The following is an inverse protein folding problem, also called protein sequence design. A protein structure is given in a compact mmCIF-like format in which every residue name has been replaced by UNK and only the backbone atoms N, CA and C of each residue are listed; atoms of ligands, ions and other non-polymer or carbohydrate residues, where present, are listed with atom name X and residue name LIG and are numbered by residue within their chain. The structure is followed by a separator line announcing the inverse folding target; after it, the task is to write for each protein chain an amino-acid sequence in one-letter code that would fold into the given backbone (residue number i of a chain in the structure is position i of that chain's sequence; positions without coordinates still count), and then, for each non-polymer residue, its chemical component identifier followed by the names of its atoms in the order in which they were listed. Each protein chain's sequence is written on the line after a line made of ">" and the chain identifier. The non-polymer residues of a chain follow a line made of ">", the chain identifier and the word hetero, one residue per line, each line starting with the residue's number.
data_IF_027075033439
#
_entry.id   IF_027075033439
#
_cell.length_a   1.000
_cell.length_b   1.000
_cell.length_c   1.000
_cell.angle_alpha   90.00
_cell.angle_beta   90.00
_cell.angle_gamma   90.00
#
_symmetry.space_group_name_H-M   'P 1'
#
loop_
_entity.id
_entity.type
_entity.pdbx_description
1 polymer ?
#
# COMPACT_ATOMS: atom_id res chain seq x y z
N UNK A 1 36.16 17.72 -1.90
CA UNK A 1 34.84 17.29 -1.27
C UNK A 1 33.83 17.00 -1.68
N UNK A 2 33.36 17.78 -2.65
CA UNK A 2 32.26 17.02 -3.38
C UNK A 2 33.01 15.87 -4.27
N UNK A 3 34.10 16.53 -5.08
CA UNK A 3 35.01 15.28 -5.78
C UNK A 3 35.22 13.93 -5.27
N UNK A 4 35.29 13.86 -3.73
CA UNK A 4 35.34 12.16 -2.78
C UNK A 4 33.82 11.74 -2.62
N UNK A 5 33.22 12.95 -2.84
CA UNK A 5 31.77 12.26 -2.44
C UNK A 5 30.90 11.53 -3.76
N UNK A 6 31.87 12.05 -4.85
CA UNK A 6 31.63 11.59 -6.35
C UNK A 6 32.24 10.36 -6.33
N UNK A 7 33.52 10.03 -5.69
CA UNK A 7 34.30 8.87 -5.97
C UNK A 7 33.59 7.44 -4.92
N UNK A 8 33.02 8.34 -3.82
CA UNK A 8 32.62 7.26 -3.19
C UNK A 8 30.67 6.86 -3.65
N UNK A 9 30.25 7.80 -4.52
CA UNK A 9 28.93 6.96 -4.88
C UNK A 9 29.20 6.48 -6.45
N UNK A 10 30.26 6.30 -6.66
CA UNK A 10 31.13 5.50 -7.81
C UNK A 10 31.90 4.35 -7.31
N UNK A 11 31.66 4.18 -6.07
CA UNK A 11 32.62 3.30 -5.41
C UNK A 11 31.78 1.90 -5.40
N UNK A 12 32.60 0.53 -5.68
CA UNK A 12 31.94 -0.46 -6.06
C UNK A 12 32.19 -1.88 -4.84
N UNK A 13 32.85 -0.90 -3.65
CA UNK A 13 33.03 -2.00 -2.88
C UNK A 13 32.52 -1.64 -1.57
N UNK A 14 32.79 -1.75 -0.57
CA UNK A 14 32.43 -1.46 0.95
C UNK A 14 31.51 -0.20 1.11
N UNK A 15 32.38 1.15 0.66
CA UNK A 15 32.07 2.26 1.03
C UNK A 15 30.85 2.14 0.32
N UNK A 16 30.88 2.50 -1.25
CA UNK A 16 29.59 2.05 -2.12
C UNK A 16 28.52 1.52 -1.88
N UNK A 17 28.53 0.51 -1.12
CA UNK A 17 27.20 -0.46 -1.15
C UNK A 17 26.67 0.46 0.64
N UNK A 18 27.69 0.60 1.34
CA UNK A 18 27.07 1.28 2.39
C UNK A 18 26.56 2.66 2.23
N UNK A 19 27.17 3.15 0.73
CA UNK A 19 26.58 4.49 0.55
C UNK A 19 25.16 4.45 0.11
N UNK A 20 25.06 3.24 -0.28
CA UNK A 20 23.82 2.94 -1.22
C UNK A 20 22.77 2.48 -0.58
N UNK A 21 22.99 1.60 0.54
CA UNK A 21 21.75 1.52 1.86
C UNK A 21 21.36 2.29 2.26
N UNK A 22 22.55 3.30 2.31
CA UNK A 22 22.41 4.70 3.35
C UNK A 22 20.95 5.45 2.78
N UNK A 23 21.67 5.87 1.05
CA UNK A 23 20.39 6.66 0.28
C UNK A 23 18.90 6.21 0.62
N UNK A 24 18.80 4.63 0.31
CA UNK A 24 17.54 3.94 0.17
C UNK A 24 17.09 4.50 1.48
N UNK A 25 17.87 3.66 2.59
CA UNK A 25 17.09 4.27 4.04
C UNK A 25 17.22 5.90 3.74
N UNK A 26 17.69 7.10 3.24
CA UNK A 26 17.14 8.41 3.39
C UNK A 26 15.97 8.62 2.73
N UNK A 27 15.81 8.19 1.33
CA UNK A 27 14.71 7.98 0.57
C UNK A 27 13.11 7.60 1.32
N UNK A 28 13.31 6.68 1.54
CA UNK A 28 12.34 5.96 2.83
C UNK A 28 12.32 7.55 4.01
N UNK A 29 12.95 7.31 4.70
CA UNK A 29 12.85 8.24 6.21
C UNK A 29 12.31 9.56 5.47
N UNK A 30 12.82 10.46 4.22
CA UNK A 30 12.29 11.33 3.89
C UNK A 30 10.71 11.78 2.89
N UNK A 31 10.67 10.48 2.85
CA UNK A 31 9.17 9.90 2.20
C UNK A 31 9.20 10.48 0.60
N UNK A 32 9.82 10.01 0.10
CA UNK A 32 10.37 10.66 -1.29
C UNK A 32 10.09 9.72 -2.21
N UNK A 33 9.37 10.16 -3.69
CA UNK A 33 9.19 8.77 -4.52
C UNK A 33 10.73 8.72 -5.35
N UNK A 34 11.24 9.54 -5.43
CA UNK A 34 12.64 9.48 -6.62
C UNK A 34 14.00 9.15 -5.45
N UNK A 35 14.97 9.20 -6.57
CA UNK A 35 15.96 8.46 -5.47
C UNK A 35 16.59 9.89 -5.27
N UNK A 36 17.41 10.58 -4.14
CA UNK A 36 17.54 11.99 -3.53
C UNK A 36 18.83 12.05 -4.24
N UNK A 37 19.75 11.46 -5.45
CA UNK A 37 20.37 12.02 -5.97
C UNK A 37 19.81 12.38 -7.54
N UNK A 38 18.40 12.46 -7.74
CA UNK A 38 17.66 13.41 -8.98
C UNK A 38 17.27 14.18 -8.52
N UNK A 39 16.49 14.18 -7.26
CA UNK A 39 15.78 15.09 -6.65
C UNK A 39 15.87 15.37 -5.33
N UNK A 40 15.97 16.24 -4.80
CA UNK A 40 16.03 16.65 -3.23
C UNK A 40 15.06 17.17 -2.66
N UNK A 41 13.64 16.75 -1.77
CA UNK A 41 12.83 17.10 -1.38
C UNK A 41 12.77 19.04 -1.17
N UNK A 42 13.90 19.28 -0.47
CA UNK A 42 14.06 20.18 0.42
C UNK A 42 15.28 21.17 -0.60
N UNK A 43 15.06 22.62 -0.67
CA UNK A 43 16.20 23.42 -0.79
C UNK A 43 16.98 23.66 0.69
N UNK A 44 16.44 23.60 1.79
CA UNK A 44 17.77 23.42 2.93
C UNK A 44 17.38 22.00 3.62
N UNK A 45 18.40 21.53 4.24
CA UNK A 45 18.28 20.98 5.21
C UNK A 45 17.94 20.64 6.30
N UNK A 46 16.75 19.91 6.71
CA UNK A 46 15.79 19.79 8.24
C UNK A 46 17.01 20.10 9.29
N UNK A 47 16.97 21.20 10.48
CA UNK A 47 17.80 21.07 11.29
C UNK A 47 18.12 20.05 11.99
N UNK A 48 16.89 19.09 12.35
CA UNK A 48 17.02 17.73 12.44
C UNK A 48 17.84 16.87 12.17
N UNK A 49 18.56 16.96 10.37
CA UNK A 49 19.18 16.72 9.88
C UNK A 49 20.18 16.91 9.56
N UNK A 50 20.57 18.29 10.36
CA UNK A 50 21.91 19.38 9.89
C UNK A 50 23.41 18.51 10.15
N UNK A 51 23.53 17.25 10.68
CA UNK A 51 24.65 16.80 10.83
C UNK A 51 25.03 15.94 9.83
N UNK A 52 23.67 15.83 8.85
CA UNK A 52 23.80 14.30 7.70
C UNK A 52 24.80 14.80 6.97
N UNK A 53 25.88 13.94 6.43
CA UNK A 53 27.14 14.11 5.51
C UNK A 53 25.95 13.71 4.41
N UNK A 54 25.51 13.15 3.80
CA UNK A 54 25.08 12.54 2.60
C UNK A 54 24.02 14.18 2.10
N UNK A 55 22.97 14.29 2.88
CA UNK A 55 22.09 15.49 2.80
C UNK A 55 22.85 16.75 2.62
N UNK A 56 24.14 16.85 3.31
CA UNK A 56 24.31 18.19 3.37
C UNK A 56 25.37 17.98 1.91
N UNK A 57 26.18 17.15 1.25
CA UNK A 57 26.75 16.53 -0.14
C UNK A 57 26.02 17.29 -0.78
N UNK A 58 24.63 16.43 -1.48
CA UNK A 58 23.56 16.48 -1.78
C UNK A 58 23.15 17.95 -2.17
N UNK A 59 23.19 18.37 -0.71
CA UNK A 59 22.40 19.80 -1.30
C UNK A 59 24.16 20.44 -1.82
N UNK A 60 25.22 20.64 -1.63
CA UNK A 60 26.27 21.41 -2.05
C UNK A 60 26.36 21.00 -3.28
N UNK A 61 25.90 19.59 -3.89
CA UNK A 61 26.28 19.57 -5.27
C UNK A 61 25.00 20.28 -5.98
N UNK A 62 24.22 20.23 -5.56
CA UNK A 62 22.64 21.35 -5.64
C UNK A 62 23.14 22.81 -6.20
N UNK A 63 23.72 23.08 -4.99
CA UNK A 63 24.06 24.52 -5.21
C UNK A 63 25.50 25.50 -6.22
N UNK A 64 26.04 23.99 -6.18
CA UNK A 64 26.79 24.44 -7.07
C UNK A 64 26.56 24.13 -8.71
N UNK A 65 25.17 23.15 -9.19
CA UNK A 65 24.68 23.03 -10.18
C UNK A 65 25.03 21.71 -10.95
N UNK A 66 25.68 20.94 -9.81
CA UNK A 66 26.61 19.71 -10.17
C UNK A 66 24.94 18.82 -9.99
N UNK A 67 24.35 18.10 -11.29
CA UNK A 67 23.61 17.04 -11.40
C UNK A 67 24.18 15.90 -11.08
N UNK A 68 23.88 14.69 -10.34
CA UNK A 68 23.81 13.17 -10.43
C UNK A 68 23.19 13.00 -10.88
N UNK A 69 23.15 12.01 -11.71
CA UNK A 69 22.18 11.08 -12.49
C UNK A 69 22.74 9.56 -12.32
N UNK A 70 21.53 8.95 -12.02
CA UNK A 70 21.37 7.18 -12.31
C UNK A 70 21.54 6.95 -13.32
N UNK A 71 22.33 6.06 -13.00
CA UNK A 71 22.49 5.59 -14.65
C UNK A 71 22.34 4.05 -14.94
N UNK A 72 21.51 3.54 -13.22
CA UNK A 72 20.82 2.24 -13.08
C UNK A 72 19.96 2.21 -12.24
N UNK A 73 18.72 2.17 -12.93
CA UNK A 73 17.27 2.14 -12.55
C UNK A 73 17.08 0.80 -11.33
N UNK A 74 17.93 0.12 -11.21
CA UNK A 74 17.56 -1.50 -10.40
C UNK A 74 18.76 -0.99 -9.21
N UNK A 75 19.38 -0.03 -9.12
CA UNK A 75 20.35 0.52 -7.97
C UNK A 75 19.78 1.38 -6.94
N UNK A 76 19.17 2.40 -7.22
CA UNK A 76 18.11 3.10 -6.43
C UNK A 76 16.56 3.27 -7.33
N UNK A 77 15.58 2.17 -7.45
CA UNK A 77 14.40 2.23 -7.49
C UNK A 77 13.27 3.50 -7.40
N UNK A 78 12.65 4.14 -8.58
CA UNK A 78 11.90 4.90 -8.26
C UNK A 78 11.01 4.44 -7.92
N UNK A 79 10.42 4.42 -6.35
CA UNK A 79 9.07 4.16 -5.80
C UNK A 79 7.74 4.02 -6.77
N UNK A 80 7.72 2.48 -7.09
CA UNK A 80 6.22 2.54 -7.69
C UNK A 80 4.94 1.98 -6.97
N UNK A 81 3.92 2.96 -7.33
CA UNK A 81 2.89 3.18 -6.95
C UNK A 81 1.78 4.23 -6.77
N UNK A 82 2.01 5.47 -7.94
CA UNK A 82 1.26 6.41 -8.58
C UNK A 82 2.25 6.84 -9.53
N UNK A 83 1.46 8.07 -10.19
CA UNK A 83 1.66 8.61 -11.15
C UNK A 83 2.26 10.16 -10.78
N UNK A 84 1.87 10.81 -9.68
CA UNK A 84 1.90 12.00 -9.10
C UNK A 84 2.58 12.06 -7.95
N UNK A 85 4.00 11.82 -7.42
CA UNK A 85 4.66 12.22 -5.99
C UNK A 85 3.78 13.97 -5.60
N UNK A 86 3.13 13.45 -4.29
CA UNK A 86 2.82 14.35 -3.76
C UNK A 86 3.69 15.40 -3.50
N UNK A 87 5.01 15.18 -3.85
CA UNK A 87 6.10 16.10 -3.49
C UNK A 87 6.34 17.21 -4.50
N UNK A 88 5.13 16.98 -5.94
CA UNK A 88 5.47 17.49 -6.75
C UNK A 88 4.28 19.04 -6.87
N UNK A 89 3.17 18.27 -5.75
CA UNK A 89 1.54 19.42 -5.70
C UNK A 89 2.21 20.06 -4.94
N UNK A 90 2.87 19.86 -3.62
CA UNK A 90 2.89 20.70 -2.53
C UNK A 90 3.97 21.01 -2.00
N UNK A 91 4.14 22.20 -1.08
CA UNK A 91 4.57 22.67 -0.63
C UNK A 91 6.27 21.84 0.33
N UNK A 92 7.93 22.56 0.39
CA UNK A 92 8.37 21.76 1.40
C UNK A 92 8.14 22.16 3.11
N UNK A 93 7.01 23.25 3.02
CA UNK A 93 6.53 23.59 4.16
C UNK A 93 5.61 22.42 5.22
N UNK A 94 4.73 22.21 3.96
CA UNK A 94 3.53 20.57 4.20
C UNK A 94 4.25 19.98 4.60
N UNK A 95 5.06 19.26 4.00
CA UNK A 95 6.04 17.75 3.71
C UNK A 95 6.66 18.07 5.02
N UNK A 96 7.86 19.03 5.55
CA UNK A 96 7.93 19.05 6.83
C UNK A 96 7.66 18.36 7.99
N UNK A 97 5.72 19.59 7.53
CA UNK A 97 5.43 19.47 8.71
C UNK A 97 4.39 17.92 8.96
N UNK A 98 3.68 17.24 7.81
CA UNK A 98 3.14 16.24 7.67
C UNK A 98 3.72 14.81 7.05
N UNK A 99 5.05 15.20 6.48
CA UNK A 99 5.52 13.88 6.10
C UNK A 99 5.04 12.01 7.40
N UNK A 100 5.84 12.35 8.71
CA UNK A 100 5.47 11.72 9.94
C UNK A 100 3.87 10.79 9.10
N UNK A 101 3.04 11.45 9.22
CA UNK A 101 1.62 10.62 9.36
C UNK A 101 1.29 10.53 7.90
N UNK A 102 1.66 11.07 6.67
CA UNK A 102 1.44 10.34 5.41
C UNK A 102 1.97 9.30 5.23
N UNK A 103 3.40 9.20 5.85
CA UNK A 103 4.46 7.56 5.66
C UNK A 103 3.51 6.61 6.54
N UNK A 104 2.83 7.24 7.92
CA UNK A 104 1.94 6.20 8.59
C UNK A 104 1.10 5.45 7.96
N UNK A 105 0.60 6.44 7.26
CA UNK A 105 -0.78 5.66 6.35
C UNK A 105 -0.46 5.23 5.13
N UNK A 106 1.05 5.46 4.54
CA UNK A 106 1.85 4.72 3.48
C UNK A 106 1.27 5.99 1.92
N UNK A 107 0.82 6.90 2.07
CA UNK A 107 0.97 8.22 1.27
C UNK A 107 1.64 8.59 1.23
N UNK A 108 2.09 8.38 -0.78
CA UNK A 108 3.50 9.05 -1.29
C UNK A 108 2.77 9.75 -2.35
N UNK A 109 1.69 9.43 -2.88
CA UNK A 109 1.39 9.61 -4.53
C UNK A 109 -0.19 10.66 -4.29
N UNK A 110 -0.37 11.41 -5.33
CA UNK A 110 -1.64 11.49 -5.35
C UNK A 110 -2.78 11.12 -5.77
N UNK A 111 -2.16 10.23 -6.13
CA UNK A 111 -3.25 9.09 -6.94
C UNK A 111 -3.88 8.35 -6.18
N UNK A 112 -3.57 8.47 -4.61
CA UNK A 112 -4.39 7.31 -3.38
C UNK A 112 -5.26 7.98 -3.17
N UNK A 113 -5.21 9.27 -2.92
CA UNK A 113 -6.41 9.91 -1.89
C UNK A 113 -7.20 10.54 -3.05
N UNK A 114 -6.86 10.61 -4.12
CA UNK A 114 -8.03 11.05 -5.39
C UNK A 114 -8.82 9.71 -5.78
N UNK A 115 -10.42 9.90 -6.22
CA UNK A 115 -11.22 9.14 -6.81
C UNK A 115 -10.59 8.51 -8.15
N UNK A 116 -11.01 7.45 -8.34
CA UNK A 116 -10.45 6.71 -9.43
C UNK A 116 -10.93 7.91 -11.08
N UNK A 117 -11.81 8.23 -11.45
CA UNK A 117 -12.35 9.33 -12.50
C UNK A 117 -10.99 10.39 -12.46
N UNK A 118 -10.31 10.60 -11.12
CA UNK A 118 -9.41 11.62 -11.07
C UNK A 118 -10.34 12.91 -11.20
N UNK A 119 -11.22 13.21 -11.09
CA UNK A 119 -12.15 14.10 -10.70
C UNK A 119 -12.42 15.31 -9.18
N UNK A 120 -12.63 14.56 -8.57
CA UNK A 120 -12.41 14.82 -6.72
C UNK A 120 -11.34 14.33 -5.92
N UNK A 121 -11.52 14.76 -4.68
CA UNK A 121 -10.37 14.18 -3.50
C UNK A 121 -11.92 13.18 -2.92
N UNK A 122 -10.83 12.07 -2.29
CA UNK A 122 -11.49 11.21 -1.58
C UNK A 122 -11.77 11.69 -0.15
N UNK A 123 -12.75 11.68 0.04
CA UNK A 123 -13.57 12.05 1.47
C UNK A 123 -12.50 10.98 2.88
N UNK A 124 -12.49 12.18 3.59
CA UNK A 124 -11.47 11.45 4.77
C UNK A 124 -11.86 9.89 5.41
N UNK A 125 -13.39 9.30 5.48
CA UNK A 125 -13.70 8.15 5.68
C UNK A 125 -13.12 7.47 4.57
N UNK A 126 -13.53 7.57 3.05
CA UNK A 126 -12.73 7.05 1.66
C UNK A 126 -11.75 6.61 1.95
N UNK A 127 -10.89 7.48 2.65
CA UNK A 127 -9.32 7.29 2.20
C UNK A 127 -8.83 5.97 3.57
N UNK A 128 -9.49 6.59 4.73
CA UNK A 128 -9.49 5.42 6.29
C UNK A 128 -9.72 3.85 6.00
N UNK A 129 -10.38 3.72 4.72
CA UNK A 129 -10.93 2.53 4.07
C UNK A 129 -9.50 2.25 3.47
N UNK A 130 -8.90 2.95 2.58
CA UNK A 130 -7.76 2.69 1.60
C UNK A 130 -6.17 1.90 2.95
N UNK A 131 -6.36 3.59 3.47
CA UNK A 131 -5.01 2.96 4.51
C UNK A 131 -4.99 2.56 5.64
N UNK A 132 -5.26 1.84 5.64
CA UNK A 132 -5.26 0.12 6.60
C UNK A 132 -5.36 0.74 8.49
N UNK A 133 -6.38 1.43 8.51
CA UNK A 133 -6.93 1.81 9.92
C UNK A 133 -8.17 1.87 11.05
N UNK A 134 -8.59 0.85 11.73
CA UNK A 134 -9.83 1.07 12.18
C UNK A 134 -10.62 2.05 12.16
N UNK A 135 -11.25 2.48 11.88
CA UNK A 135 -12.31 3.60 11.40
C UNK A 135 -13.01 4.21 12.66
N UNK A 136 -13.16 3.02 13.76
CA UNK A 136 -13.26 3.56 15.50
C UNK A 136 -12.48 4.57 15.84
N UNK A 137 -10.91 4.72 15.99
CA UNK A 137 -10.07 5.22 16.18
C UNK A 137 -9.63 7.07 15.69
N UNK A 138 -10.32 7.23 14.74
CA UNK A 138 -10.17 8.32 13.78
C UNK A 138 -11.09 9.16 13.31
N UNK A 139 -12.17 9.62 14.05
CA UNK A 139 -13.03 10.45 14.16
C UNK A 139 -12.91 11.91 13.69
N UNK A 140 -11.71 12.78 14.06
CA UNK A 140 -11.36 13.72 13.92
C UNK A 140 -10.43 13.57 12.41
N UNK A 141 -10.95 14.94 11.38
CA UNK A 141 -9.90 15.01 10.13
C UNK A 141 -8.80 15.12 10.09
N UNK A 142 -7.69 14.75 10.00
CA UNK A 142 -6.41 15.01 9.80
C UNK A 142 -5.84 16.18 9.55
N UNK A 143 -5.29 17.39 10.35
CA UNK A 143 -4.48 18.20 9.71
C UNK A 143 -3.76 18.33 8.63
N UNK A 144 -2.96 17.38 8.28
CA UNK A 144 -2.56 17.20 6.82
C UNK A 144 -4.03 17.38 6.17
N UNK A 145 -4.62 16.65 5.87
CA UNK A 145 -5.89 16.14 5.25
C UNK A 145 -6.49 17.53 4.69
N UNK A 146 -7.26 18.49 5.62
CA UNK A 146 -7.52 19.67 5.78
C UNK A 146 -6.65 20.64 4.86
N UNK A 147 -5.51 20.76 5.23
CA UNK A 147 -4.45 21.30 4.56
C UNK A 147 -4.52 21.16 3.16
N UNK A 148 -4.41 19.63 2.55
CA UNK A 148 -3.95 19.51 1.29
C UNK A 148 -5.37 19.75 0.39
N UNK A 149 -6.03 19.57 1.25
CA UNK A 149 -8.01 19.71 0.20
C UNK A 149 -7.86 21.00 0.18
N UNK A 150 -7.87 22.09 1.06
CA UNK A 150 -7.80 23.57 0.61
C UNK A 150 -6.73 23.78 -0.73
N UNK A 151 -5.33 23.28 -1.00
CA UNK A 151 -4.41 23.33 -1.94
C UNK A 151 -4.54 22.69 -3.07
N UNK A 152 -5.57 21.56 -3.55
CA UNK A 152 -6.12 20.73 -4.37
C UNK A 152 -7.33 20.89 -4.95
N UNK A 153 -8.14 21.14 -3.95
CA UNK A 153 -9.56 21.48 -4.74
C UNK A 153 -10.57 23.07 -4.88
N UNK A 154 -11.41 22.96 -5.87
CA UNK A 154 -11.81 24.45 -5.88
C UNK A 154 -12.94 24.84 -4.98
N UNK A 155 -14.01 23.73 -4.17
CA UNK A 155 -15.13 23.80 -3.43
C UNK A 155 -14.99 22.70 -2.70
N UNK A 156 -13.71 22.38 -2.02
CA UNK A 156 -13.86 21.21 -0.76
C UNK A 156 -13.89 20.14 -1.61
N UNK A 157 -14.09 19.86 -2.63
CA UNK A 157 -14.82 18.25 -3.29
C UNK A 157 -14.08 17.90 -4.44
N UNK A 158 -14.31 18.90 -5.55
CA UNK A 158 -13.57 19.16 -6.90
C UNK A 158 -12.07 19.56 -7.14
N UNK A 159 -11.31 18.94 -7.94
CA UNK A 159 -10.18 18.71 -7.97
C UNK A 159 -9.89 20.04 -8.96
N UNK A 160 -9.29 20.73 -8.67
CA UNK A 160 -8.55 22.15 -9.20
C UNK A 160 -8.44 21.53 -10.78
N UNK A 161 -8.25 22.66 -11.70
CA UNK A 161 -7.88 22.18 -12.96
C UNK A 161 -6.61 22.06 -13.36
N UNK A 162 -5.34 22.75 -12.00
CA UNK A 162 -4.15 22.72 -12.93
C UNK A 162 -3.91 21.29 -12.22
N UNK A 163 -4.53 21.12 -11.57
CA UNK A 163 -4.56 19.35 -10.86
C UNK A 163 -4.72 18.06 -12.11
N UNK A 164 -6.26 18.57 -11.94
CA UNK A 164 -6.52 17.68 -13.43
C UNK A 164 -5.63 17.49 -14.59
N UNK A 165 -5.25 18.54 -15.09
CA UNK A 165 -4.35 18.54 -16.19
C UNK A 165 -2.95 18.00 -15.76
N UNK A 166 -1.94 17.40 -14.74
CA UNK A 166 -1.49 16.43 -14.31
C UNK A 166 -1.85 15.12 -14.94
N UNK A 167 -2.95 14.65 -14.71
CA UNK A 167 -3.43 13.46 -15.30
C UNK A 167 -3.34 13.33 -16.75
N UNK A 168 -3.13 14.01 -17.57
CA UNK A 168 -3.12 13.65 -19.16
C UNK A 168 -3.14 12.56 -19.65
N UNK A 169 -4.47 11.83 -20.02
CA UNK A 169 -4.16 10.72 -20.54
C UNK A 169 -4.34 9.37 -19.60
N UNK A 170 -5.55 8.49 -19.69
CA UNK A 170 -5.83 7.61 -18.21
C UNK A 170 -4.99 7.09 -18.84
N UNK A 171 -4.54 6.05 -17.20
CA UNK A 171 -3.75 5.19 -16.02
C UNK A 171 -4.22 4.67 -15.27
N UNK A 172 -4.41 3.08 -15.42
CA UNK A 172 -4.85 2.68 -14.10
C UNK A 172 -4.14 2.80 -12.73
N UNK A 173 -4.76 3.07 -11.71
CA UNK A 173 -4.25 3.79 -10.19
C UNK A 173 -4.13 1.87 -9.88
N UNK A 174 -2.91 1.81 -9.64
CA UNK A 174 -2.92 0.92 -8.68
C UNK A 174 -2.92 1.70 -7.09
N UNK A 175 -3.89 1.07 -6.23
CA UNK A 175 -4.27 0.93 -5.30
C UNK A 175 -5.41 0.32 -4.49
N UNK A 176 -4.36 -1.11 -3.97
CA UNK A 176 -5.15 -2.10 -2.73
C UNK A 176 -6.44 -1.94 -1.93
N UNK A 177 -7.61 -2.11 -1.98
CA UNK A 177 -8.11 -2.02 -1.10
C UNK A 177 -8.16 -3.16 0.23
N UNK A 178 -8.03 -3.25 1.51
CA UNK A 178 -7.87 -3.89 1.97
C UNK A 178 -8.58 -5.12 2.05
N UNK A 179 -7.95 -6.47 2.54
CA UNK A 179 -9.11 -7.65 3.20
C UNK A 179 -9.62 -7.14 3.87
N UNK A 180 -10.96 -7.60 4.23
CA UNK A 180 -12.00 -7.54 5.37
C UNK A 180 -11.97 -8.53 6.65
N UNK A 181 -11.13 -8.04 7.69
CA UNK A 181 -10.90 -8.97 8.85
C UNK A 181 -12.01 -9.53 9.59
N UNK A 182 -12.72 -10.77 9.65
CA UNK A 182 -13.64 -11.64 10.09
C UNK A 182 -13.44 -11.67 11.26
N UNK A 183 -12.58 -11.77 11.38
CA UNK A 183 -12.34 -12.28 13.49
C UNK A 183 -12.77 -10.82 13.97
N UNK A 184 -12.28 -9.86 13.55
CA UNK A 184 -13.54 -9.13 14.06
C UNK A 184 -14.90 -8.67 13.99
N UNK A 185 -15.20 -9.68 14.80
CA UNK A 185 -16.94 -10.00 15.29
C UNK A 185 -17.74 -8.49 15.10
N UNK A 186 -17.72 -7.98 14.07
CA UNK A 186 -18.10 -6.35 14.08
C UNK A 186 -19.72 -6.57 13.24
N UNK A 187 -20.88 -6.29 13.55
CA UNK A 187 -21.65 -6.36 12.56
C UNK A 187 -22.21 -5.28 11.74
N UNK A 188 -21.08 -5.01 10.88
CA UNK A 188 -20.72 -3.91 10.02
C UNK A 188 -22.05 -3.42 8.78
N UNK A 189 -21.80 -2.59 8.18
CA UNK A 189 -22.01 -2.07 6.86
C UNK A 189 -20.79 -2.44 6.32
N UNK A 190 -21.04 -3.25 4.98
CA UNK A 190 -20.27 -3.60 4.19
C UNK A 190 -20.61 -3.38 2.50
N UNK A 191 -19.67 -3.10 1.93
CA UNK A 191 -20.06 -3.09 0.27
C UNK A 191 -18.94 -4.28 -0.28
N UNK A 192 -19.82 -5.31 -1.58
CA UNK A 192 -19.10 -6.06 -1.88
C UNK A 192 -19.85 -5.90 -4.04
N UNK A 193 -18.73 -6.19 -4.87
CA UNK A 193 -18.99 -6.30 -5.96
C UNK A 193 -19.34 -7.75 -6.70
N UNK A 194 -20.44 -7.74 -7.13
CA UNK A 194 -21.11 -9.55 -7.59
C UNK A 194 -21.18 -8.94 -8.82
N UNK A 195 -20.22 -9.60 -9.99
CA UNK A 195 -20.28 -9.84 -11.48
C UNK A 195 -22.06 -10.49 -12.07
N UNK A 196 -22.70 -11.04 -11.33
CA UNK A 196 -23.89 -11.85 -11.78
C UNK A 196 -24.94 -10.34 -11.58
N UNK A 197 -25.31 -9.62 -11.45
CA UNK A 197 -25.89 -8.26 -11.21
C UNK A 197 -25.04 -7.13 -11.96
N UNK A 198 -25.48 -7.25 -13.43
CA UNK A 198 -24.89 -5.96 -14.26
C UNK A 198 -24.40 -4.76 -13.87
N UNK A 199 -23.12 -4.49 -14.25
CA UNK A 199 -22.95 -2.83 -13.84
C UNK A 199 -23.15 -1.93 -12.87
N UNK A 200 -24.49 -2.46 -11.97
CA UNK A 200 -24.22 -1.07 -10.48
C UNK A 200 -24.81 -1.90 -9.29
N UNK A 201 -24.03 -3.31 -8.80
CA UNK A 201 -24.41 -3.78 -8.31
C UNK A 201 -23.45 -4.16 -6.97
N UNK A 202 -22.79 -2.96 -6.49
CA UNK A 202 -22.15 -3.21 -4.95
C UNK A 202 -23.67 -3.48 -3.61
N UNK A 203 -23.49 -4.26 -3.60
CA UNK A 203 -24.34 -5.19 -3.00
C UNK A 203 -24.01 -4.66 -1.25
N UNK A 204 -24.57 -3.57 -0.52
CA UNK A 204 -24.75 -3.05 0.42
C UNK A 204 -25.42 -4.07 1.42
N UNK A 205 -24.54 -4.46 2.19
CA UNK A 205 -25.11 -5.28 3.23
C UNK A 205 -24.87 -4.95 4.95
N UNK A 206 -25.50 -6.07 5.76
CA UNK A 206 -25.31 -6.29 7.38
C UNK A 206 -25.05 -8.21 7.72
N UNK A 207 -23.69 -8.09 8.14
CA UNK A 207 -23.89 -9.69 8.83
C UNK A 207 -24.74 -9.78 9.62
N UNK A 208 -24.99 -11.14 9.53
CA UNK A 208 -26.02 -11.75 10.76
C UNK A 208 -25.56 -13.09 11.09
N UNK A 209 -24.50 -13.42 11.03
CA UNK A 209 -24.27 -14.96 11.25
C UNK A 209 -22.71 -15.19 10.98
N UNK A 210 -21.82 -16.06 11.51
CA UNK A 210 -20.21 -16.16 11.67
C UNK A 210 -19.89 -18.00 11.10
N UNK A 211 -21.11 -18.88 11.22
CA UNK A 211 -20.79 -20.09 10.79
C UNK A 211 -21.17 -20.11 9.34
N UNK A 212 -21.96 -19.47 8.60
CA UNK A 212 -22.69 -19.39 7.37
C UNK A 212 -22.30 -17.60 7.36
N UNK A 213 -21.43 -16.41 6.43
CA UNK A 213 -22.03 -15.47 6.56
C UNK A 213 -22.68 -14.94 5.53
N UNK A 214 -24.10 -14.27 6.55
CA UNK A 214 -25.61 -14.47 6.06
C UNK A 214 -25.28 -12.95 5.83
N UNK A 215 -25.98 -12.27 4.87
CA UNK A 215 -25.60 -10.88 4.68
C UNK A 215 -27.08 -10.33 3.98
N UNK A 216 -27.59 -9.29 4.60
CA UNK A 216 -28.77 -8.86 4.49
C UNK A 216 -28.29 -7.57 3.29
N UNK A 217 -29.45 -7.49 2.19
CA UNK A 217 -29.56 -6.43 1.39
C UNK A 217 -29.55 -5.12 1.42
N UNK A 218 -28.94 -4.29 1.01
CA UNK A 218 -29.32 -2.58 1.25
C UNK A 218 -29.50 -2.24 -0.29
N UNK A 219 -30.85 -1.53 -1.17
CA UNK A 219 -31.03 -0.82 -2.29
C UNK A 219 -30.27 0.88 -2.19
N UNK A 220 -29.56 1.30 -3.21
CA UNK A 220 -29.05 2.49 -3.09
C UNK A 220 -30.06 3.51 -3.91
N UNK A 221 -30.35 4.45 -3.35
CA UNK A 221 -30.95 5.36 -4.03
C UNK A 221 -29.99 6.10 -5.06
N UNK A 222 -30.29 6.36 -6.14
CA UNK A 222 -29.69 6.72 -6.99
C UNK A 222 -29.80 8.50 -7.13
N UNK A 223 -30.74 8.80 -7.00
CA UNK A 223 -31.61 10.07 -6.85
C UNK A 223 -31.33 10.69 -6.02
N UNK A 224 -31.29 10.04 -4.45
CA UNK A 224 -31.06 11.47 -3.69
C UNK A 224 -29.42 11.10 -3.20
N UNK A 225 -28.28 10.46 -3.93
CA UNK A 225 -27.25 10.26 -3.85
C UNK A 225 -26.57 11.42 -3.96
N UNK A 226 -25.48 12.33 -3.17
CA UNK A 226 -24.75 13.68 -4.28
C UNK A 226 -23.11 13.29 -3.99
N UNK A 227 -22.31 13.80 -4.12
CA UNK A 227 -20.77 13.74 -3.92
C UNK A 227 -19.73 13.33 -2.37
N UNK A 228 -20.89 13.39 -1.74
CA UNK A 228 -20.62 13.18 -0.22
C UNK A 228 -21.65 12.47 0.73
N UNK A 229 -22.81 11.73 0.15
CA UNK A 229 -23.51 10.86 0.56
C UNK A 229 -24.17 10.27 -0.57
N UNK A 230 -24.25 9.25 0.29
CA UNK A 230 -25.05 7.53 -0.26
C UNK A 230 -26.29 7.29 0.48
N UNK A 231 -27.49 7.37 0.06
CA UNK A 231 -28.86 7.00 0.79
C UNK A 231 -28.96 5.39 0.04
N UNK A 232 -29.47 4.34 1.80
CA UNK A 232 -29.12 3.56 1.37
C UNK A 232 -30.55 3.16 2.12
N UNK A 233 -31.66 2.10 1.17
CA UNK A 233 -32.77 1.41 2.37
C UNK A 233 -32.70 -0.17 2.27
N UNK A 234 -33.39 -0.76 3.15
CA UNK A 234 -33.59 -2.11 3.26
C UNK A 234 -34.34 -2.54 2.17
N UNK A 235 -33.41 -3.78 1.45
CA UNK A 235 -34.56 -4.31 0.29
C UNK A 235 -35.91 -5.36 0.98
N UNK A 236 -36.58 -5.18 0.73
CA UNK A 236 -37.86 -5.18 1.09
C UNK A 236 -38.15 -6.97 0.14
N UNK A 237 -37.66 -6.83 -1.31
CA UNK A 237 -38.25 -7.44 -2.04
C UNK A 237 -37.55 -9.23 -2.15
N UNK A 238 -38.74 -10.06 -2.41
CA UNK A 238 -38.64 -11.82 -2.28
C UNK A 238 -38.36 -11.72 -3.24
N UNK A 239 -38.45 -11.14 -4.43
CA UNK A 239 -37.93 -11.56 -5.56
C UNK A 239 -36.52 -11.02 -6.75
N UNK A 240 -36.06 -10.48 -5.22
CA UNK A 240 -35.03 -9.52 -5.58
C UNK A 240 -33.67 -10.34 -6.21
N UNK A 241 -33.21 -10.45 -7.30
CA UNK A 241 -32.23 -11.38 -7.79
C UNK A 241 -31.02 -11.52 -6.90
N UNK A 242 -30.58 -10.73 -5.95
CA UNK A 242 -29.80 -11.27 -5.09
C UNK A 242 -30.12 -11.63 -3.50
N UNK A 243 -31.59 -12.59 -3.89
CA UNK A 243 -31.82 -12.86 -2.89
C UNK A 243 -31.89 -14.38 -2.89
N UNK A 244 -30.73 -14.90 -1.74
CA UNK A 244 -30.63 -16.49 -2.06
C UNK A 244 -31.28 -17.28 -1.45
N UNK A 245 -32.45 -16.36 -0.35
CA UNK A 245 -33.08 -17.26 0.85
C UNK A 245 -32.70 -17.57 1.43
N UNK A 246 -31.85 -17.58 2.47
CA UNK A 246 -30.80 -17.86 3.41
C UNK A 246 -31.66 -17.68 4.70
N UNK A 247 -32.65 -17.18 4.83
CA UNK A 247 -32.81 -16.72 5.86
C UNK A 247 -34.18 -16.25 5.87
N UNK A 248 -35.19 -17.03 6.71
CA UNK A 248 -36.87 -16.67 7.03
C UNK A 248 -37.38 -15.75 7.75
N UNK A 249 -36.29 -15.50 8.29
CA UNK A 249 -36.97 -13.49 9.05
C UNK A 249 -36.56 -12.27 8.35
N UNK A 250 -35.38 -12.39 7.38
CA UNK A 250 -35.50 -11.59 6.68
C UNK A 250 -35.64 -11.33 4.76
N UNK A 251 -36.28 -10.55 4.07
CA UNK A 251 -36.81 -11.01 2.83
C UNK A 251 -35.76 -11.05 2.12
N UNK A 252 -34.39 -10.05 1.77
CA UNK A 252 -33.36 -10.51 1.41
C UNK A 252 -32.02 -10.36 1.55
N UNK A 253 -31.49 -12.22 1.46
CA UNK A 253 -30.36 -12.64 1.89
C UNK A 253 -29.08 -13.19 1.38
N UNK A 254 -27.84 -13.15 1.14
CA UNK A 254 -27.39 -14.04 0.63
C UNK A 254 -25.83 -13.97 1.43
N UNK A 255 -25.02 -15.27 0.17
CA UNK A 255 -23.95 -15.35 1.34
C UNK A 255 -23.00 -14.50 0.52
N UNK A 256 -21.96 -14.22 0.59
CA UNK A 256 -20.83 -13.87 -0.18
C UNK A 256 -19.25 -14.25 0.71
N UNK A 257 -17.74 -14.45 -0.33
CA UNK A 257 -16.61 -14.93 0.44
C UNK A 257 -16.71 -13.75 1.39
N UNK A 258 -16.17 -13.73 2.56
CA UNK A 258 -15.21 -12.64 3.10
C UNK A 258 -14.12 -11.68 3.06
N UNK A 259 -13.41 -12.47 1.44
CA UNK A 259 -12.07 -11.85 1.04
C UNK A 259 -12.49 -11.04 0.61
N UNK A 260 -13.64 -10.79 0.05
CA UNK A 260 -14.16 -9.78 -1.30
C UNK A 260 -15.15 -8.36 -0.46
N UNK A 261 -15.06 -8.73 0.45
CA UNK A 261 -15.76 -7.78 1.10
C UNK A 261 -14.78 -6.14 1.40
N UNK A 262 -15.88 -5.40 1.50
CA UNK A 262 -15.11 -4.01 1.87
C UNK A 262 -15.79 -3.35 2.95
N UNK A 263 -15.23 -3.07 4.19
CA UNK A 263 -16.02 -2.32 5.28
C UNK A 263 -16.55 -1.22 5.24
N UNK A 264 -17.49 -0.89 5.46
CA UNK A 264 -18.22 0.89 5.58
C UNK A 264 -18.33 1.36 6.88
N UNK A 265 -19.07 0.91 7.54
CA UNK A 265 -19.81 1.22 8.63
C UNK A 265 -19.17 0.22 10.03
N UNK A 266 -18.79 0.70 11.42
CA UNK A 266 -19.01 -0.21 12.05
C UNK A 266 -20.63 -0.43 12.42
N UNK A 267 -20.74 -1.55 13.60
CA UNK A 267 -22.28 -1.35 14.07
C UNK A 267 -22.94 -0.04 15.14
N UNK A 268 -21.93 0.63 15.42
CA UNK A 268 -22.20 1.92 16.35
C UNK A 268 -22.33 3.11 14.82
N UNK A 269 -21.88 3.09 13.93
CA UNK A 269 -21.87 4.27 13.46
C UNK A 269 -23.30 4.04 12.68
N UNK A 270 -23.38 2.55 11.89
CA UNK A 270 -24.72 1.95 11.27
C UNK A 270 -26.05 2.02 12.09
N UNK A 271 -26.03 2.34 13.71
CA UNK A 271 -27.31 2.20 13.91
C UNK A 271 -27.23 4.07 14.49
N UNK A 272 -26.07 4.70 14.10
CA UNK A 272 -26.10 6.26 14.09
C UNK A 272 -27.17 6.82 13.28
N UNK A 273 -26.77 6.01 11.83
CA UNK A 273 -27.47 6.63 10.32
C UNK A 273 -28.95 6.01 10.26
N UNK A 274 -29.21 5.05 10.70
CA UNK A 274 -30.76 4.42 11.06
C UNK A 274 -32.04 5.53 10.66
N UNK A 275 -31.51 6.61 11.42
CA UNK A 275 -33.22 7.35 11.50
C UNK A 275 -32.87 8.49 9.84
N UNK A 276 -31.91 8.28 9.27
CA UNK A 276 -31.44 9.17 8.03
C UNK A 276 -31.18 8.29 6.80
N UNK A 277 -30.83 7.03 7.26
CA UNK A 277 -30.64 6.44 6.03
C UNK A 277 -29.61 6.92 5.08
N UNK A 278 -28.42 7.77 5.09
CA UNK A 278 -27.68 8.54 4.62
C UNK A 278 -26.00 7.91 5.22
N UNK A 279 -24.84 7.32 4.36
CA UNK A 279 -23.72 7.51 4.34
C UNK A 279 -23.11 8.05 3.89
N UNK A 280 -22.26 8.88 5.03
CA UNK A 280 -20.92 10.02 4.46
C UNK A 280 -19.67 9.09 3.71
N UNK A 281 -20.03 8.65 2.34
CA UNK A 281 -19.44 8.04 0.93
C UNK A 281 -19.97 8.30 0.00
N UNK A 282 -19.19 8.56 -1.13
CA UNK A 282 -19.75 8.60 -2.03
C UNK A 282 -19.95 7.18 -2.91
N UNK A 283 -20.92 7.28 -3.70
CA UNK A 283 -21.46 5.62 -4.37
C UNK A 283 -20.72 4.96 -4.96
N UNK A 284 -20.47 6.20 -6.28
CA UNK A 284 -18.85 5.72 -7.27
C UNK A 284 -17.78 5.01 -6.55
N UNK A 285 -17.32 5.82 -5.63
CA UNK A 285 -15.98 5.11 -4.76
C UNK A 285 -16.17 4.04 -4.38
N UNK A 286 -17.37 3.43 -3.47
CA UNK A 286 -17.83 1.97 -2.32
C UNK A 286 -17.61 1.18 -4.35
N UNK A 287 -18.16 1.80 -5.83
CA UNK A 287 -18.27 0.57 -6.41
C UNK A 287 -16.79 1.04 -6.83
N UNK A 288 -15.59 1.46 -7.01
CA UNK A 288 -14.27 1.20 -7.17
C UNK A 288 -13.53 0.33 -6.62
N UNK A 289 -13.81 0.58 -5.36
CA UNK A 289 -13.56 -0.27 -3.82
C UNK A 289 -13.57 -1.62 -4.28
N UNK A 290 -15.26 -1.87 -4.07
CA UNK A 290 -15.28 -3.46 -4.21
C UNK A 290 -14.94 -3.88 -5.20
N UNK A 291 -15.30 -3.05 -6.44
CA UNK A 291 -14.99 -3.71 -7.72
C UNK A 291 -13.46 -4.01 -8.24
N UNK A 292 -12.20 -3.48 -7.58
CA UNK A 292 -10.92 -3.30 -7.36
C UNK A 292 -10.47 -4.23 -6.83
N UNK A 293 -11.62 -5.14 -5.28
CA UNK A 293 -11.15 -5.70 -4.53
C UNK A 293 -11.81 -7.65 -5.21
N UNK A 294 -12.69 -7.43 -5.81
CA UNK A 294 -12.85 -8.79 -6.75
C UNK A 294 -12.04 -8.61 -7.47
N UNK A 295 -11.75 -7.73 -8.01
CA UNK A 295 -10.60 -8.10 -9.67
C UNK A 295 -9.45 -8.79 -9.25
N UNK A 296 -8.68 -7.92 -8.05
CA UNK A 296 -7.64 -8.63 -7.07
C UNK A 296 -8.05 -9.66 -6.73
N UNK A 297 -8.49 -10.35 -6.11
CA UNK A 297 -9.16 -11.78 -5.82
C UNK A 297 -9.02 -12.68 -6.84
N UNK A 298 -10.09 -12.21 -8.19
CA UNK A 298 -10.19 -12.81 -9.30
C UNK A 298 -8.46 -13.69 -9.57
N UNK A 299 -7.80 -12.12 -9.94
CA UNK A 299 -6.56 -12.44 -9.80
C UNK A 299 -5.63 -13.39 -8.99
N UNK A 300 -6.06 -13.30 -8.63
CA UNK A 300 -5.18 -13.90 -6.97
C UNK A 300 -5.46 -15.56 -7.11
N UNK A 301 -6.98 -15.52 -7.85
CA UNK A 301 -7.14 -16.81 -7.78
C UNK A 301 -6.89 -17.56 -8.81
N UNK A 302 -6.46 -16.35 -10.44
CA UNK A 302 -6.34 -16.96 -11.71
C UNK A 302 -4.94 -17.02 -11.53
N UNK A 303 -4.14 -16.28 -11.04
CA UNK A 303 -2.61 -16.42 -10.84
C UNK A 303 -1.96 -17.49 -10.24
N UNK A 304 -3.41 -18.02 -8.54
CA UNK A 304 -2.49 -19.36 -8.35
C UNK A 304 -3.73 -20.34 -9.45
N UNK A 305 -4.27 -20.69 -10.49
CA UNK A 305 -3.98 -21.22 -11.75
C UNK A 305 -3.12 -21.25 -12.47
N UNK A 306 -2.64 -20.61 -12.44
CA UNK A 306 -1.19 -20.34 -13.19
C UNK A 306 0.10 -20.60 -11.76
N UNK A 307 -0.79 -21.63 -11.01
CA UNK A 307 0.64 -22.40 -10.33
C UNK A 307 0.68 -23.61 -10.90
N UNK A 308 1.66 -23.10 -12.08
CA UNK A 308 2.82 -24.23 -12.41
C UNK A 308 2.80 -25.25 -11.70
N UNK A 309 2.71 -26.50 -11.65
CA UNK A 309 3.02 -27.61 -11.12
C UNK A 309 4.23 -27.61 -9.99
N UNK A 310 5.40 -26.47 -10.76
CA UNK A 310 6.63 -26.49 -10.14
C UNK A 310 6.64 -24.59 -9.10
N UNK A 311 5.97 -24.89 -7.69
CA UNK A 311 6.37 -23.72 -7.46
C UNK A 311 8.33 -23.66 -7.91
N UNK A 312 8.37 -22.27 -8.41
CA UNK A 312 10.11 -22.05 -8.14
C UNK A 312 10.75 -22.32 -6.78
N UNK A 313 11.63 -23.70 -6.82
CA UNK A 313 12.08 -23.93 -5.54
C UNK A 313 12.81 -22.75 -4.56
N UNK A 314 13.06 -21.42 -5.06
CA UNK A 314 13.62 -20.57 -4.81
C UNK A 314 13.03 -19.34 -4.43
N UNK A 315 12.46 -19.25 -2.86
CA UNK A 315 12.38 -18.43 -2.30
C UNK A 315 12.77 -17.06 -2.26
N UNK A 316 14.14 -16.85 -2.86
CA UNK A 316 15.01 -15.57 -3.44
C UNK A 316 13.88 -14.59 -4.92
N UNK A 317 13.34 -15.95 -5.63
CA UNK A 317 12.85 -15.46 -6.68
C UNK A 317 11.20 -15.01 -6.31
N UNK A 318 10.39 -16.21 -5.44
CA UNK A 318 9.48 -15.45 -5.22
C UNK A 318 9.54 -14.07 -4.55
N UNK A 319 10.19 -13.84 -3.58
CA UNK A 319 9.85 -12.42 -2.62
C UNK A 319 10.82 -11.40 -3.33
N UNK A 320 11.71 -11.39 -3.87
CA UNK A 320 12.54 -10.24 -4.49
C UNK A 320 12.17 -10.12 -5.51
N UNK A 321 11.78 -9.03 -6.14
CA UNK A 321 12.05 -8.41 -7.61
C UNK A 321 13.45 -8.18 -7.76
N UNK A 322 13.49 -8.27 -9.30
CA UNK A 322 14.40 -7.98 -10.25
C UNK A 322 15.50 -7.22 -9.36
N UNK A 323 16.69 -6.98 -8.85
CA UNK A 323 17.83 -6.18 -8.63
C UNK A 323 18.92 -6.88 -8.51
N UNK A 324 19.71 -6.00 -8.21
CA UNK A 324 21.12 -6.22 -8.29
C UNK A 324 21.65 -7.24 -7.14
N UNK A 325 20.95 -6.64 -6.18
CA UNK A 325 21.10 -7.48 -5.02
C UNK A 325 20.12 -9.32 -5.06
N UNK A 326 19.23 -9.14 -5.61
CA UNK A 326 18.49 -10.46 -6.35
C UNK A 326 19.42 -11.44 -6.92
N UNK A 327 20.15 -10.59 -7.76
CA UNK A 327 21.49 -11.37 -8.60
C UNK A 327 22.62 -11.70 -7.47
N UNK A 328 22.94 -10.73 -6.71
CA UNK A 328 24.05 -11.62 -5.87
C UNK A 328 23.51 -12.35 -4.94
N UNK A 329 22.31 -12.47 -4.85
CA UNK A 329 21.99 -13.62 -3.19
C UNK A 329 21.38 -14.86 -4.11
N UNK A 330 21.13 -14.56 -5.56
CA UNK A 330 20.66 -16.27 -6.60
C UNK A 330 22.50 -16.56 -6.53
N UNK A 331 23.57 -15.82 -7.09
CA UNK A 331 25.41 -15.74 -7.03
C UNK A 331 25.33 -16.75 -6.15
N UNK A 332 25.17 -16.18 -4.55
CA UNK A 332 25.53 -16.90 -3.72
C UNK A 332 25.10 -18.01 -3.41
N UNK A 333 23.26 -17.86 -3.39
CA UNK A 333 23.15 -19.51 -3.02
C UNK A 333 23.68 -20.25 -4.40
N UNK A 334 23.86 -20.08 -5.84
CA UNK A 334 24.41 -21.21 -6.80
C UNK A 334 25.69 -21.01 -5.97
N UNK A 335 26.48 -20.79 -5.80
CA UNK A 335 28.21 -20.70 -4.94
C UNK A 335 27.68 -21.97 -3.61
N UNK A 336 26.73 -21.44 -2.99
CA UNK A 336 26.44 -22.65 -1.92
C UNK A 336 25.73 -24.12 -2.44
N UNK A 337 25.11 -24.25 -3.20
CA UNK A 337 23.87 -24.95 -3.46
C UNK A 337 24.97 -26.81 -3.74
N UNK A 338 26.24 -26.32 -4.70
CA UNK A 338 27.31 -27.82 -4.53
C UNK A 338 27.72 -28.10 -3.15
N UNK A 339 27.50 -27.14 -2.20
CA UNK A 339 27.79 -27.92 -0.59
C UNK A 339 26.59 -28.19 0.14
N UNK A 340 25.96 -28.17 -0.21
CA UNK A 340 24.23 -28.67 0.07
C UNK A 340 24.09 -29.84 -0.53
N UNK A 341 24.93 -31.05 -0.16
CA UNK A 341 24.61 -32.95 0.16
C UNK A 341 24.75 -33.42 1.23
N UNK A 342 24.13 -34.51 1.35
CA UNK A 342 23.57 -34.71 2.96
C UNK A 342 24.78 -35.13 3.62
N UNK A 343 26.11 -35.63 2.74
CA UNK A 343 27.55 -36.04 3.35
C UNK A 343 28.15 -34.95 4.06
N UNK A 344 27.63 -33.77 3.56
CA UNK A 344 29.05 -32.78 3.69
C UNK A 344 27.76 -31.53 4.66
N UNK A 345 27.35 -32.18 5.72
CA UNK A 345 26.67 -30.60 6.57
C UNK A 345 28.16 -29.49 7.30
N UNK A 346 27.88 -28.35 6.49
CA UNK A 346 29.31 -27.36 5.96
C UNK A 346 28.51 -26.43 7.60
N UNK A 347 26.74 -26.06 7.92
CA UNK A 347 26.58 -24.89 8.06
C UNK A 347 25.21 -25.99 9.23
N UNK A 348 25.79 -25.26 10.76
CA UNK A 348 24.98 -25.90 11.65
C UNK A 348 24.41 -24.62 11.89
N UNK A 349 23.43 -24.35 11.90
CA UNK A 349 22.58 -22.68 12.66
C UNK A 349 22.21 -23.09 13.97
N UNK A 350 23.09 -22.27 14.69
CA UNK A 350 22.97 -21.69 16.40
C UNK A 350 22.64 -20.88 16.54
N UNK A 351 21.27 -20.52 17.06
CA UNK A 351 20.94 -19.67 17.58
C UNK A 351 21.30 -19.24 18.86
N UNK A 352 22.07 -18.07 18.65
CA UNK A 352 22.47 -17.65 20.77
C UNK A 352 21.45 -17.06 21.27
N UNK A 353 20.26 -16.89 20.82
CA UNK A 353 18.51 -16.67 21.77
C UNK A 353 18.57 -15.73 21.24
N UNK A 354 18.93 -14.79 20.38
CA UNK A 354 18.77 -13.52 19.70
C UNK A 354 17.64 -13.14 19.17
N UNK A 355 16.78 -14.40 18.57
CA UNK A 355 15.73 -14.01 17.91
C UNK A 355 14.86 -13.86 18.59
N UNK A 356 14.30 -12.62 18.41
CA UNK A 356 13.23 -11.77 19.05
C UNK A 356 11.95 -11.33 18.16
N UNK A 357 10.89 -11.36 18.70
CA UNK A 357 10.03 -11.25 17.68
C UNK A 357 9.38 -11.94 16.66
N UNK A 358 9.60 -13.02 16.47
CA UNK A 358 9.76 -13.74 15.03
C UNK A 358 8.18 -13.72 14.67
N UNK A 359 7.70 -13.30 13.66
CA UNK A 359 6.64 -13.11 12.64
C UNK A 359 6.45 -11.63 13.48
N UNK A 360 6.89 -10.54 13.60
CA UNK A 360 6.64 -9.35 13.87
C UNK A 360 7.11 -8.31 12.44
N UNK A 361 7.03 -7.53 12.38
CA UNK A 361 7.70 -6.77 11.35
C UNK A 361 8.98 -5.97 12.04
N UNK A 362 9.41 -6.18 13.18
CA UNK A 362 10.45 -5.90 13.97
C UNK A 362 11.05 -7.36 14.26
N UNK A 363 10.97 -7.86 13.90
CA UNK A 363 11.81 -9.46 13.74
C UNK A 363 13.49 -9.06 13.72
N UNK A 364 14.14 -9.24 14.88
CA UNK A 364 15.68 -9.36 14.99
C UNK A 364 16.72 -10.54 15.10
N UNK A 365 17.34 -11.01 14.28
CA UNK A 365 18.46 -12.20 14.97
C UNK A 365 19.66 -11.80 14.72
N UNK A 366 20.78 -11.98 15.10
CA UNK A 366 22.06 -12.27 14.97
C UNK A 366 22.14 -13.76 14.59
N UNK A 367 23.29 -13.69 13.75
CA UNK A 367 23.85 -14.65 13.44
C UNK A 367 25.54 -14.65 13.30
N UNK A 368 25.96 -15.43 14.11
CA UNK A 368 27.30 -15.94 13.67
C UNK A 368 27.59 -17.15 12.43
N UNK A 369 29.11 -16.90 12.05
CA UNK A 369 29.28 -17.99 11.51
C UNK A 369 30.43 -18.90 11.91
N UNK A 370 30.76 -20.20 12.15
CA UNK A 370 31.42 -21.05 12.78
C UNK A 370 32.06 -21.47 11.40
N UNK A 371 33.59 -21.85 11.42
CA UNK A 371 34.37 -22.67 10.69
C UNK A 371 34.66 -23.74 11.75
N UNK A 372 34.15 -25.02 11.63
CA UNK A 372 34.57 -25.80 12.33
C UNK A 372 35.58 -26.88 11.85
N UNK A 373 36.30 -26.96 10.51
CA UNK A 373 37.28 -27.75 10.36
C UNK A 373 38.15 -26.72 9.11
N UNK A 374 39.48 -27.00 9.11
CA UNK A 374 40.54 -26.49 8.18
C UNK A 374 40.37 -27.46 7.07
N UNK A 375 39.99 -28.76 6.91
CA UNK A 375 40.40 -29.95 5.77
C UNK A 375 39.27 -29.73 4.64
N UNK A 376 39.83 -28.19 3.82
CA UNK A 376 38.92 -28.02 2.51
C UNK A 376 39.90 -28.20 1.82
N UNK A 377 40.22 -29.56 1.00
CA UNK A 377 40.62 -30.11 0.04
C UNK A 377 39.87 -29.28 -1.40
N UNK A 378 40.26 -28.60 -2.17
CA UNK A 378 39.44 -28.36 -3.35
C UNK A 378 39.31 -29.42 -4.43
N UNK A 379 38.55 -29.85 -4.80
CA UNK A 379 38.33 -30.72 -6.06
C UNK A 379 38.92 -29.52 -7.46
N UNK A 380 39.94 -30.56 -7.73
CA UNK A 380 40.72 -29.80 -9.28
C UNK A 380 39.45 -29.21 -10.13
#
# INVERSE_FOLDING_TARGET
>A
KITDFCIQLNDNGLLGKITEIRLKSLQDQLWTSRPLLEKLPYNRVPYTRKNNYILNMLLLCYHNNISLTNLDHNTFPIIKGGKIPLEDVVDNAYYSKHRKRLREKHILFLDQIISDDKSRLLLWKEILIKAYVPISTQRKEAKWYTDIRSLITSDNIHLNNSIRHLFGILTDNVDEARSYNIDKKNRSLIAFYNPRFNSLAVVIGKIQGIDRLIIKHFHVNMSQCTDTYTYIYQCMDYGCAANAALSTRSPCTFSADWRCLVPLLTESQFASIQPTNLIEFNIFDIFDFAKKKYDIMQGALTQNHVISPQLQDNIILDLLDSSTSRNDLLRIQRSLAPFNNNDYYIFEFYTDGSLIELGTEQCSISCAFAQISDLFDIPH
#
